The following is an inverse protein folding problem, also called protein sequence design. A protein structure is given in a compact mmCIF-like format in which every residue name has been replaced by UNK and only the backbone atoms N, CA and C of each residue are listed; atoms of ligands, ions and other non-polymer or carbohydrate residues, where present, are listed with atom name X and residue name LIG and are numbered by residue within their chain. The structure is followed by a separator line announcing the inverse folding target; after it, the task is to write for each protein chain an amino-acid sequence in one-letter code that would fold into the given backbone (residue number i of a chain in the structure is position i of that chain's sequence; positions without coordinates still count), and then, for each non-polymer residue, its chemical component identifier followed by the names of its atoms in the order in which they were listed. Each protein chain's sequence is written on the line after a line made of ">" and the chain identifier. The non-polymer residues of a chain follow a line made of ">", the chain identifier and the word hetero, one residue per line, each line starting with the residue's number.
data_IF_006262967276
#
_entry.id   IF_006262967276
#
_cell.length_a   1.000
_cell.length_b   1.000
_cell.length_c   1.000
_cell.angle_alpha   90.00
_cell.angle_beta   90.00
_cell.angle_gamma   90.00
#
_symmetry.space_group_name_H-M   'P 1'
#
loop_
_entity.id
_entity.type
_entity.pdbx_description
1 polymer ?
#
# COMPACT_ATOMS: atom_id res chain seq x y z
N UNK A 1 -4.01 5.65 -30.79
CA UNK A 1 -3.97 5.63 -29.65
C UNK A 1 -4.83 5.06 -28.96
N UNK A 2 -5.12 3.79 -28.14
CA UNK A 2 -6.23 3.31 -27.91
C UNK A 2 -6.90 4.11 -27.09
N UNK A 3 -8.02 4.66 -27.43
CA UNK A 3 -8.83 5.56 -26.27
C UNK A 3 -9.53 4.78 -25.13
N UNK A 4 -9.02 3.38 -25.47
CA UNK A 4 -9.69 2.63 -24.38
C UNK A 4 -9.51 2.45 -22.82
N UNK A 5 -10.23 2.16 -21.85
CA UNK A 5 -9.84 2.08 -20.40
C UNK A 5 -9.14 0.78 -19.95
N UNK A 6 -7.92 0.83 -19.10
CA UNK A 6 -6.97 -0.32 -19.02
C UNK A 6 -7.22 -0.64 -17.37
N UNK A 7 -7.12 -1.29 -17.24
CA UNK A 7 -6.93 -1.70 -15.52
C UNK A 7 -5.11 -1.22 -15.09
N UNK A 8 -5.31 -0.63 -14.30
CA UNK A 8 -4.12 0.01 -13.81
C UNK A 8 -4.10 -0.25 -12.21
N UNK A 9 -2.75 -0.87 -11.55
CA UNK A 9 -2.56 -1.27 -10.30
C UNK A 9 -1.81 0.32 -10.07
N UNK A 10 -2.20 0.92 -8.53
CA UNK A 10 -1.24 1.95 -7.96
C UNK A 10 -1.09 0.92 -6.33
N UNK A 11 0.54 0.96 -6.19
CA UNK A 11 1.32 0.24 -5.28
C UNK A 11 1.66 1.20 -3.79
N UNK A 12 1.05 1.12 -2.86
CA UNK A 12 1.65 1.65 -1.48
C UNK A 12 2.50 1.00 -0.80
N UNK A 13 3.68 1.38 -0.21
CA UNK A 13 4.20 0.87 1.12
C UNK A 13 3.93 1.32 1.73
N UNK A 14 3.78 0.97 3.30
CA UNK A 14 3.62 1.59 4.51
C UNK A 14 4.63 0.77 5.73
N UNK A 15 5.37 1.58 6.35
CA UNK A 15 5.69 0.55 7.67
C UNK A 15 5.04 1.43 8.77
N UNK A 16 3.94 0.32 9.11
CA UNK A 16 2.76 0.36 9.78
C UNK A 16 2.84 -0.88 11.01
N UNK A 17 1.47 -0.60 12.09
CA UNK A 17 0.85 -1.26 12.73
C UNK A 17 -0.23 -2.19 11.61
N UNK A 18 -0.61 -3.80 11.70
CA UNK A 18 -1.77 -3.57 10.99
C UNK A 18 -2.85 -3.06 11.46
N UNK A 19 -3.10 -2.44 12.29
CA UNK A 19 -4.07 -1.70 12.96
C UNK A 19 -4.06 -0.08 12.29
N UNK A 20 -2.80 0.05 12.33
CA UNK A 20 -2.42 1.63 11.73
C UNK A 20 -2.86 1.29 10.00
N UNK A 21 -2.43 0.10 9.49
CA UNK A 21 -2.61 -0.11 7.81
C UNK A 21 -3.93 -0.18 7.71
N UNK A 22 -4.41 -0.73 8.55
CA UNK A 22 -6.62 -1.25 8.21
C UNK A 22 -6.84 0.28 8.23
N UNK A 23 -6.27 0.81 9.30
CA UNK A 23 -7.13 2.36 9.28
C UNK A 23 -6.85 3.07 8.11
N UNK A 24 -5.48 3.35 7.78
CA UNK A 24 -5.38 4.36 6.66
C UNK A 24 -6.16 3.51 5.09
N UNK A 25 -6.56 2.17 4.97
CA UNK A 25 -7.32 1.48 4.11
C UNK A 25 -8.64 2.25 4.05
N UNK A 26 -8.99 2.29 5.28
CA UNK A 26 -10.53 3.01 5.51
C UNK A 26 -10.57 4.37 5.05
N UNK A 27 -9.22 5.77 5.17
CA UNK A 27 -9.36 6.45 4.96
C UNK A 27 -8.97 6.26 3.49
N UNK A 28 -8.36 6.06 2.78
CA UNK A 28 -8.35 5.98 1.50
C UNK A 28 -9.68 5.51 0.74
N UNK A 29 -10.09 4.24 1.04
CA UNK A 29 -11.33 4.05 0.92
C UNK A 29 -12.19 5.30 0.51
N UNK A 30 -12.70 6.03 2.08
CA UNK A 30 -13.29 7.29 2.26
C UNK A 30 -13.24 8.44 1.04
N UNK A 31 -12.23 8.45 0.82
CA UNK A 31 -11.20 9.72 -0.18
C UNK A 31 -10.98 9.50 -1.73
N UNK A 32 -11.05 8.07 -1.93
CA UNK A 32 -11.51 7.44 -3.63
C UNK A 32 -13.38 7.26 -3.87
N UNK A 33 -13.78 7.39 -2.53
CA UNK A 33 -15.33 7.52 -2.53
C UNK A 33 -15.65 8.64 -3.10
N UNK A 34 -16.27 9.18 -4.33
CA UNK A 34 -16.63 10.45 -4.71
C UNK A 34 -17.82 11.00 -3.60
N UNK A 35 -18.69 10.33 -3.31
CA UNK A 35 -19.87 10.67 -2.08
C UNK A 35 -20.21 9.06 -1.35
N UNK A 36 -19.61 9.21 -0.03
CA UNK A 36 -19.58 8.01 1.02
C UNK A 36 -20.92 7.99 1.28
N UNK A 37 -21.80 8.85 1.07
CA UNK A 37 -23.39 8.52 1.40
C UNK A 37 -24.30 7.42 -0.20
N UNK A 38 -23.50 7.54 -0.96
CA UNK A 38 -24.21 6.50 -2.03
C UNK A 38 -24.72 5.36 -2.04
N UNK A 39 -25.76 4.63 -2.49
CA UNK A 39 -25.89 3.49 -1.98
C UNK A 39 -24.78 2.28 -3.23
N UNK A 40 -24.00 1.94 -2.78
CA UNK A 40 -23.15 0.91 -3.30
C UNK A 40 -23.37 0.02 -4.71
N UNK A 41 -22.69 -0.30 -5.64
CA UNK A 41 -21.51 0.07 -5.76
C UNK A 41 -20.59 1.40 -6.20
N UNK A 42 -19.64 2.02 -6.70
CA UNK A 42 -19.15 3.10 -6.20
C UNK A 42 -19.61 3.17 -7.81
N UNK A 43 -19.75 4.34 -8.50
CA UNK A 43 -19.90 4.90 -9.88
C UNK A 43 -18.64 4.45 -10.87
N UNK A 44 -17.23 5.08 -10.02
CA UNK A 44 -16.15 4.94 -10.47
C UNK A 44 -15.93 3.22 -10.17
N UNK A 45 -15.78 2.59 -10.71
CA UNK A 45 -14.96 0.73 -10.70
C UNK A 45 -13.77 1.15 -9.69
N UNK A 46 -13.44 0.59 -8.69
CA UNK A 46 -12.45 0.16 -7.81
C UNK A 46 -12.12 -0.73 -6.72
N UNK A 47 -10.99 -1.29 -6.44
CA UNK A 47 -10.92 -2.06 -5.30
C UNK A 47 -9.46 -1.29 -4.68
N UNK A 48 -9.28 -1.95 -3.71
CA UNK A 48 -8.06 -1.56 -2.78
C UNK A 48 -7.57 -3.13 -2.18
N UNK A 49 -6.34 -3.42 -1.74
CA UNK A 49 -5.95 -4.56 -1.72
C UNK A 49 -5.17 -4.26 -0.64
N UNK A 50 -4.86 -5.11 1.22
CA UNK A 50 -4.30 -4.70 2.17
C UNK A 50 -3.57 -6.00 2.04
N UNK A 51 -2.19 -6.18 1.94
CA UNK A 51 -1.38 -7.18 2.06
C UNK A 51 -0.11 -7.03 3.45
N UNK A 52 -0.01 -7.77 3.84
CA UNK A 52 1.13 -7.89 4.56
C UNK A 52 2.53 -8.75 4.39
N UNK A 53 3.48 -8.08 4.63
CA UNK A 53 4.50 -8.73 4.40
C UNK A 53 4.94 -10.24 4.26
N UNK A 54 4.57 -10.96 4.99
CA UNK A 54 4.33 -12.37 4.55
C UNK A 54 3.23 -13.32 3.62
N UNK A 55 2.49 -12.05 3.11
CA UNK A 55 1.66 -12.36 1.87
C UNK A 55 2.02 -12.30 0.89
N UNK A 56 3.12 -11.30 0.78
CA UNK A 56 4.31 -10.83 -0.86
C UNK A 56 5.52 -11.52 -1.39
N UNK A 57 5.19 -12.01 -1.92
CA UNK A 57 6.73 -12.49 -3.16
C UNK A 57 7.97 -11.62 -2.85
N UNK A 58 8.83 -12.61 -2.82
CA UNK A 58 9.81 -12.01 -2.61
C UNK A 58 10.31 -10.34 -3.28
N UNK A 59 10.06 -10.64 -4.59
CA UNK A 59 10.42 -9.35 -5.61
C UNK A 59 9.54 -8.06 -5.52
N UNK A 60 8.04 -8.39 -4.46
CA UNK A 60 7.41 -7.41 -4.38
C UNK A 60 8.17 -6.97 -2.97
N UNK A 61 8.49 -7.31 -2.18
CA UNK A 61 9.59 -6.71 -0.71
C UNK A 61 9.95 -5.80 -1.51
N UNK A 62 11.25 -6.19 -2.28
CA UNK A 62 12.01 -5.73 -2.58
C UNK A 62 11.88 -4.53 -3.13
N UNK A 63 10.50 -4.11 -3.30
CA UNK A 63 9.88 -2.71 -4.12
C UNK A 63 9.81 -1.39 -2.96
N UNK A 64 10.32 -2.17 -1.83
CA UNK A 64 9.69 -1.38 -0.41
C UNK A 64 10.94 -1.13 0.82
N UNK A 65 11.99 -1.71 -0.32
CA UNK A 65 13.30 -1.53 0.79
C UNK A 65 13.70 -0.38 1.10
N UNK A 66 13.50 0.78 0.24
CA UNK A 66 13.73 2.18 0.59
C UNK A 66 13.22 2.46 1.45
N UNK A 67 11.71 2.54 2.04
CA UNK A 67 11.21 2.82 2.96
C UNK A 67 11.17 2.27 4.22
N UNK A 68 11.65 0.83 4.37
CA UNK A 68 12.74 0.21 5.40
C UNK A 68 13.39 1.07 5.78
N UNK A 69 14.74 1.76 5.06
CA UNK A 69 15.87 2.34 4.64
C UNK A 69 15.79 3.86 5.89
N UNK A 70 14.54 4.18 4.97
CA UNK A 70 13.98 5.62 5.31
C UNK A 70 13.70 5.43 7.07
N UNK A 71 13.38 4.82 7.40
CA UNK A 71 11.87 4.22 8.64
C UNK A 71 13.31 4.16 9.57
N UNK A 72 14.84 2.91 9.18
CA UNK A 72 15.68 2.65 10.10
C UNK A 72 16.73 4.48 10.89
N UNK A 73 16.95 4.80 9.59
CA UNK A 73 17.23 5.95 9.17
C UNK A 73 16.48 7.29 10.59
N UNK A 74 15.27 7.61 10.25
CA UNK A 74 14.83 8.73 10.96
C UNK A 74 14.37 8.17 11.84
N UNK A 75 14.32 7.10 12.63
CA UNK A 75 13.72 6.28 14.21
C UNK A 75 14.68 5.84 14.90
N UNK A 76 16.23 5.89 14.44
CA UNK A 76 17.09 5.42 14.69
C UNK A 76 17.08 3.80 15.20
N UNK A 77 15.95 3.40 14.82
CA UNK A 77 16.24 1.60 15.28
C UNK A 77 16.95 1.05 14.47
N UNK A 78 17.81 0.48 15.00
CA UNK A 78 18.98 -0.63 14.12
C UNK A 78 18.03 -2.70 13.93
N UNK A 79 16.96 -2.79 14.60
CA UNK A 79 16.19 -3.78 14.38
C UNK A 79 16.05 -3.88 13.38
N UNK A 80 15.64 -3.40 12.32
CA UNK A 80 15.41 -3.42 11.03
C UNK A 80 16.47 -3.67 9.84
N UNK A 81 17.08 -5.11 10.08
CA UNK A 81 18.25 -4.83 8.66
C UNK A 81 17.47 -5.27 7.55
N UNK A 82 17.91 -5.00 6.55
CA UNK A 82 17.60 -5.50 5.23
C UNK A 82 18.49 -6.69 5.00
N UNK A 83 17.71 -7.56 4.57
CA UNK A 83 18.92 -8.71 4.29
C UNK A 83 19.86 -8.41 3.15
N UNK A 84 21.28 -9.25 3.81
CA UNK A 84 22.52 -8.92 2.82
C UNK A 84 22.14 -8.97 1.38
N UNK A 85 22.35 -8.23 0.89
CA UNK A 85 22.14 -8.30 -0.16
C UNK A 85 23.51 -9.22 -1.01
N UNK A 86 23.29 -10.32 -1.71
CA UNK A 86 24.67 -11.24 -2.26
C UNK A 86 25.14 -10.32 -2.97
#
# INVERSE_FOLDING_TARGET
>A
MSDGKMLWEIKLGVLATEAEAKQLTDQICHLLCPNPDHTPPCPIPWAIGLDSESEMEPERQEQYEDIREQYRIESGDTAIRPPDKP
#
